data_IF_612743078504
#
_entry.id   IF_612743078504
#
_cell.length_a   1.000
_cell.length_b   1.000
_cell.length_c   1.000
_cell.angle_alpha   90.00
_cell.angle_beta   90.00
_cell.angle_gamma   90.00
#
_symmetry.space_group_name_H-M   'P 1'
#
loop_
_entity.id
_entity.type
_entity.pdbx_description
1 polymer ?
#
# COMPACT_ATOMS: atom_id res chain seq x y z
N UNK A 1 -54.48 -22.40 -47.16
CA UNK A 1 -54.29 -23.87 -48.00
C UNK A 1 -52.70 -24.05 -48.40
N UNK A 2 -52.36 -24.76 -47.45
CA UNK A 2 -52.74 -26.07 -47.07
C UNK A 2 -51.08 -26.92 -48.43
N UNK A 3 -50.52 -27.88 -48.36
CA UNK A 3 -49.60 -28.99 -47.34
C UNK A 3 -48.91 -28.68 -47.46
N UNK A 4 -47.54 -28.44 -46.41
CA UNK A 4 -47.37 -29.43 -45.71
C UNK A 4 -47.08 -31.07 -45.98
N UNK A 5 -45.71 -31.42 -45.93
CA UNK A 5 -45.00 -32.29 -44.71
C UNK A 5 -43.74 -32.64 -44.87
N UNK A 6 -42.62 -32.53 -43.46
CA UNK A 6 -42.35 -33.57 -43.13
C UNK A 6 -41.56 -34.82 -43.37
N UNK A 7 -40.76 -35.35 -42.83
CA UNK A 7 -40.02 -35.47 -41.42
C UNK A 7 -38.91 -35.83 -40.93
N UNK A 8 -38.49 -35.54 -39.84
CA UNK A 8 -37.35 -36.88 -39.08
C UNK A 8 -35.80 -36.59 -39.49
N UNK A 9 -34.99 -36.99 -38.70
CA UNK A 9 -34.90 -37.47 -37.01
C UNK A 9 -33.35 -37.20 -36.32
N UNK A 10 -33.44 -36.37 -35.32
CA UNK A 10 -32.51 -36.47 -34.31
C UNK A 10 -31.12 -37.63 -34.66
N UNK A 11 -29.63 -36.62 -33.88
CA UNK A 11 -29.16 -36.75 -32.75
C UNK A 11 -28.38 -35.51 -32.41
N UNK A 12 -27.48 -35.19 -30.97
CA UNK A 12 -28.04 -35.53 -29.71
C UNK A 12 -27.24 -34.84 -28.49
N UNK A 13 -28.01 -34.45 -27.70
CA UNK A 13 -27.98 -33.88 -26.21
C UNK A 13 -26.80 -33.60 -26.22
N UNK A 14 -27.30 -32.95 -24.66
CA UNK A 14 -25.81 -32.31 -23.33
C UNK A 14 -25.41 -30.40 -23.42
N UNK A 15 -24.89 -29.88 -22.99
CA UNK A 15 -25.52 -30.39 -21.16
C UNK A 15 -24.46 -29.81 -20.51
N UNK A 16 -24.85 -28.62 -19.61
CA UNK A 16 -24.17 -28.08 -18.77
C UNK A 16 -22.55 -27.97 -18.65
N UNK A 17 -22.03 -26.90 -17.61
CA UNK A 17 -21.43 -26.17 -16.59
C UNK A 17 -20.08 -27.06 -16.86
N UNK A 18 -19.26 -26.11 -16.57
CA UNK A 18 -17.74 -25.48 -16.42
C UNK A 18 -16.49 -26.23 -15.63
N UNK A 19 -15.16 -25.72 -15.21
CA UNK A 19 -14.28 -25.56 -14.65
C UNK A 19 -13.27 -26.61 -15.18
N UNK A 20 -11.99 -26.15 -15.05
CA UNK A 20 -10.78 -26.15 -14.68
C UNK A 20 -9.76 -26.13 -16.14
N UNK A 21 -8.55 -25.82 -16.74
CA UNK A 21 -7.47 -25.33 -15.29
C UNK A 21 -6.16 -25.90 -16.28
N UNK A 22 -4.84 -25.39 -15.84
CA UNK A 22 -3.69 -25.43 -16.46
C UNK A 22 -3.47 -24.71 -17.93
N UNK A 23 -2.27 -23.60 -17.67
CA UNK A 23 -1.03 -23.90 -17.21
C UNK A 23 -1.15 -22.84 -16.29
N UNK A 24 -0.56 -22.78 -14.81
CA UNK A 24 0.14 -22.51 -13.84
C UNK A 24 1.31 -23.53 -13.75
N UNK A 25 2.21 -23.77 -14.42
CA UNK A 25 3.55 -24.45 -13.70
C UNK A 25 4.66 -23.90 -15.18
N UNK A 26 5.38 -22.88 -14.23
CA UNK A 26 6.16 -22.00 -15.21
C UNK A 26 6.84 -21.50 -14.08
N UNK A 27 7.89 -22.04 -13.30
CA UNK A 27 9.42 -22.15 -12.76
C UNK A 27 9.15 -20.72 -11.98
N UNK A 28 9.54 -21.15 -10.36
CA UNK A 28 9.62 -20.43 -9.16
C UNK A 28 11.00 -19.29 -9.44
N UNK A 29 10.68 -18.16 -10.28
CA UNK A 29 11.03 -16.84 -9.53
C UNK A 29 10.22 -16.62 -8.37
N UNK A 30 10.60 -16.45 -7.32
CA UNK A 30 10.27 -16.06 -6.12
C UNK A 30 10.14 -14.50 -6.32
N UNK A 31 9.33 -13.80 -6.04
CA UNK A 31 9.17 -12.23 -5.99
C UNK A 31 10.70 -12.00 -5.41
N UNK A 32 11.24 -11.05 -6.44
CA UNK A 32 13.15 -10.46 -5.41
C UNK A 32 12.57 -10.05 -4.82
N UNK A 33 12.66 -10.48 -3.24
CA UNK A 33 13.75 -9.88 -2.72
C UNK A 33 14.74 -9.17 -3.24
N UNK A 34 14.90 -7.33 -3.22
CA UNK A 34 15.47 -6.60 -3.64
C UNK A 34 17.38 -6.97 -2.26
N UNK A 35 17.91 -7.83 -3.43
CA UNK A 35 18.83 -8.75 -3.23
C UNK A 35 20.10 -8.65 -3.21
N UNK A 36 19.95 -7.75 -4.30
CA UNK A 36 21.36 -6.51 -4.41
C UNK A 36 21.79 -5.76 -3.03
N UNK A 37 22.42 -5.80 -2.32
CA UNK A 37 23.21 -4.85 -1.42
C UNK A 37 22.58 -2.67 -1.79
N UNK A 38 22.46 -3.00 -2.70
CA UNK A 38 22.03 -1.48 -3.08
C UNK A 38 20.62 -1.08 -3.21
N UNK A 39 20.37 0.24 -2.76
CA UNK A 39 19.25 1.11 -3.66
C UNK A 39 18.90 0.81 -4.85
N UNK A 40 18.00 0.67 -5.41
CA UNK A 40 17.20 0.07 -6.71
C UNK A 40 16.38 1.22 -7.04
N UNK A 41 15.87 1.78 -7.88
CA UNK A 41 14.66 2.84 -8.32
C UNK A 41 14.16 1.75 -9.07
N UNK A 42 12.39 1.42 -9.02
CA UNK A 42 11.81 0.69 -9.08
C UNK A 42 11.39 1.22 -10.78
N UNK A 43 11.81 -0.11 -11.97
CA UNK A 43 11.84 -0.03 -13.41
C UNK A 43 10.28 -0.72 -13.68
N UNK A 44 10.11 -1.34 -15.14
CA UNK A 44 8.63 -1.68 -15.27
C UNK A 44 8.86 -3.18 -14.91
N UNK A 45 9.60 -4.02 -14.64
CA UNK A 45 9.53 -4.96 -13.94
C UNK A 45 9.15 -5.31 -12.72
N UNK A 46 9.34 -4.40 -11.45
CA UNK A 46 9.26 -3.71 -10.66
C UNK A 46 7.40 -3.81 -10.65
N UNK A 47 7.20 -2.99 -11.32
CA UNK A 47 5.90 -2.44 -11.22
C UNK A 47 4.92 -3.28 -12.05
N UNK A 48 5.37 -4.07 -12.81
CA UNK A 48 4.31 -5.58 -12.98
C UNK A 48 4.51 -6.50 -12.28
N UNK A 49 5.50 -6.53 -11.54
CA UNK A 49 5.56 -7.71 -10.65
C UNK A 49 4.63 -7.52 -9.17
N UNK A 50 4.96 -5.70 -8.84
CA UNK A 50 3.81 -5.48 -8.03
C UNK A 50 2.30 -5.53 -8.32
N UNK A 51 1.65 -5.11 -9.41
CA UNK A 51 0.39 -5.35 -10.18
C UNK A 51 0.19 -6.49 -9.93
N UNK A 52 0.83 -7.41 -10.61
CA UNK A 52 0.51 -9.34 -10.58
C UNK A 52 0.17 -9.84 -9.00
N UNK A 53 0.88 -9.22 -8.33
CA UNK A 53 1.13 -9.31 -6.97
C UNK A 53 -0.01 -8.92 -6.38
N UNK A 54 -0.34 -7.54 -6.64
CA UNK A 54 -1.88 -7.34 -5.85
C UNK A 54 -3.27 -7.96 -6.50
N UNK A 55 -3.30 -8.48 -7.66
CA UNK A 55 -3.78 -9.24 -8.66
C UNK A 55 -3.84 -10.54 -8.35
N UNK A 56 -3.17 -11.36 -7.83
CA UNK A 56 -2.83 -12.83 -7.54
C UNK A 56 -3.74 -13.39 -5.90
N UNK A 57 -4.31 -13.99 -6.22
CA UNK A 57 -4.76 -14.89 -5.35
C UNK A 57 -4.97 -16.05 -4.46
N UNK A 58 -3.92 -16.51 -5.46
CA UNK A 58 -3.35 -17.84 -5.31
C UNK A 58 -1.52 -17.68 -4.13
N UNK A 59 -1.91 -18.17 -3.15
CA UNK A 59 -1.19 -18.20 -1.65
C UNK A 59 -1.82 -17.23 -1.12
N UNK A 60 -3.09 -16.71 -0.76
CA UNK A 60 -3.36 -15.40 -0.01
C UNK A 60 -4.48 -16.16 1.08
N UNK A 61 -4.69 -16.03 1.68
CA UNK A 61 -5.65 -16.14 2.72
C UNK A 61 -6.25 -15.22 3.42
N UNK A 62 -7.91 -14.97 2.71
CA UNK A 62 -8.96 -14.53 3.32
C UNK A 62 -9.05 -14.18 5.05
N UNK A 63 -9.14 -12.99 5.24
CA UNK A 63 -8.71 -12.62 6.91
C UNK A 63 -10.04 -11.86 7.11
N UNK A 64 -10.44 -11.21 6.16
CA UNK A 64 -11.98 -9.84 6.28
C UNK A 64 -12.70 -10.33 5.01
N UNK A 65 -13.64 -9.99 5.16
CA UNK A 65 -14.50 -9.85 4.09
C UNK A 65 -15.97 -9.11 3.76
N UNK A 66 -16.14 -7.92 4.25
CA UNK A 66 -17.08 -7.21 4.39
C UNK A 66 -17.30 -5.77 3.88
N UNK A 67 -18.59 -5.24 3.51
CA UNK A 67 -18.86 -3.84 3.17
C UNK A 67 -17.84 -3.57 1.47
N UNK A 68 -17.36 -4.18 0.78
CA UNK A 68 -16.60 -3.93 -0.42
C UNK A 68 -15.14 -3.75 -0.18
N UNK A 69 -14.81 -4.06 1.39
CA UNK A 69 -13.56 -4.42 1.57
C UNK A 69 -12.79 -5.90 1.81
N UNK A 70 -11.83 -6.25 1.46
CA UNK A 70 -11.33 -7.49 1.78
C UNK A 70 -9.75 -7.75 1.77
N UNK A 71 -9.77 -8.38 2.96
CA UNK A 71 -8.42 -8.43 3.74
C UNK A 71 -7.92 -9.82 3.21
N UNK A 72 -6.54 -10.28 2.85
CA UNK A 72 -6.00 -11.19 2.94
C UNK A 72 -4.25 -11.04 3.60
N UNK A 73 -4.08 -12.00 3.81
CA UNK A 73 -2.92 -12.38 4.08
C UNK A 73 -1.94 -13.02 3.25
N UNK A 74 -0.70 -13.69 3.39
CA UNK A 74 0.39 -14.24 3.18
C UNK A 74 1.15 -14.82 4.39
N UNK A 75 0.61 -16.42 4.63
CA UNK A 75 1.37 -16.74 6.03
C UNK A 75 2.58 -17.23 5.48
N UNK A 76 3.77 -16.16 5.81
CA UNK A 76 5.00 -16.46 5.42
C UNK A 76 5.04 -17.35 7.01
N UNK A 77 5.83 -18.33 7.87
CA UNK A 77 6.08 -19.08 8.58
C UNK A 77 5.83 -18.47 9.95
N UNK A 78 4.74 -18.43 10.59
CA UNK A 78 3.91 -17.84 11.40
C UNK A 78 4.18 -17.26 12.98
N UNK A 79 5.39 -18.12 12.94
CA UNK A 79 5.90 -17.85 14.02
C UNK A 79 7.76 -16.94 14.28
N UNK A 80 8.07 -16.89 12.78
CA UNK A 80 9.44 -16.48 12.49
C UNK A 80 9.09 -14.85 11.08
N UNK A 81 7.84 -15.14 10.64
CA UNK A 81 7.70 -14.13 9.66
C UNK A 81 7.13 -13.17 9.62
N UNK A 82 7.49 -12.00 9.28
CA UNK A 82 6.21 -10.53 9.26
C UNK A 82 5.13 -11.28 7.88
N UNK A 83 4.16 -11.16 7.67
CA UNK A 83 3.17 -11.64 7.25
C UNK A 83 2.95 -10.29 6.09
N UNK A 84 2.98 -10.92 4.92
CA UNK A 84 2.53 -9.95 3.22
C UNK A 84 1.02 -9.81 3.90
N UNK A 85 0.27 -8.61 3.90
CA UNK A 85 -1.12 -8.32 3.73
C UNK A 85 -1.08 -7.38 2.57
N UNK A 86 -2.47 -7.80 2.07
CA UNK A 86 -3.32 -7.20 1.16
C UNK A 86 -4.34 -6.52 1.32
N UNK A 87 -5.00 -5.55 0.66
CA UNK A 87 -6.09 -5.39 1.67
C UNK A 87 -6.88 -4.45 -0.01
N UNK A 88 -8.18 -4.97 -0.68
CA UNK A 88 -9.05 -4.67 -1.53
C UNK A 88 -10.28 -3.89 -1.03
N UNK A 89 -10.20 -2.32 -1.45
CA UNK A 89 -11.48 -1.76 -1.09
C UNK A 89 -12.06 -1.70 -2.35
N UNK A 90 -13.40 -0.94 -2.85
CA UNK A 90 -14.00 -0.66 -3.63
C UNK A 90 -15.00 0.09 -3.36
N UNK A 91 -14.53 1.23 -4.08
CA UNK A 91 -15.07 2.60 -4.43
C UNK A 91 -16.05 3.61 -4.60
N UNK A 92 -17.35 3.33 -4.51
CA UNK A 92 -18.13 3.55 -5.61
C UNK A 92 -18.48 5.57 -5.60
N UNK A 93 -17.61 6.40 -5.14
CA UNK A 93 -17.76 7.67 -4.69
C UNK A 93 -16.39 8.41 -5.16
N UNK A 94 -15.36 7.64 -5.73
CA UNK A 94 -14.01 8.36 -5.77
C UNK A 94 -13.39 7.83 -6.73
N UNK A 95 -12.98 8.62 -7.92
CA UNK A 95 -12.78 8.48 -8.66
C UNK A 95 -10.84 8.32 -8.91
N UNK A 96 -10.19 7.56 -9.64
CA UNK A 96 -9.15 7.07 -9.43
C UNK A 96 -8.12 7.90 -9.60
N UNK A 97 -8.15 9.39 -10.17
CA UNK A 97 -7.45 10.64 -10.54
C UNK A 97 -7.14 11.00 -8.98
N UNK A 98 -8.61 11.11 -8.14
CA UNK A 98 -8.71 11.73 -6.74
C UNK A 98 -8.08 10.92 -5.56
N UNK A 99 -8.01 9.62 -6.12
CA UNK A 99 -7.55 8.66 -5.03
C UNK A 99 -6.01 8.85 -5.26
N UNK A 100 -5.55 9.04 -6.35
CA UNK A 100 -3.87 9.12 -6.62
C UNK A 100 -3.56 10.39 -6.00
N UNK A 101 -4.46 11.52 -6.43
CA UNK A 101 -3.93 12.66 -6.03
C UNK A 101 -3.81 12.83 -4.71
N UNK A 102 -5.12 12.18 -3.54
CA UNK A 102 -5.00 12.11 -2.27
C UNK A 102 -3.71 11.65 -1.38
N UNK A 103 -3.13 10.13 -2.07
CA UNK A 103 -2.25 9.48 -2.05
C UNK A 103 -0.95 9.99 -1.93
N UNK A 104 -0.86 11.06 -2.88
CA UNK A 104 0.31 11.85 -3.13
C UNK A 104 0.54 13.18 -2.54
N UNK A 105 -0.58 13.61 -2.44
CA UNK A 105 -0.88 14.90 -1.43
C UNK A 105 -0.11 15.29 0.30
N UNK A 106 1.05 15.07 -0.35
CA UNK A 106 1.87 15.22 1.42
C UNK A 106 1.61 16.66 2.50
N UNK A 107 1.06 17.53 2.03
CA UNK A 107 0.33 18.13 2.87
C UNK A 107 -1.14 17.98 2.92
N UNK A 108 -1.98 17.38 2.17
CA UNK A 108 -3.38 17.08 2.68
C UNK A 108 -3.69 16.08 3.48
N UNK A 109 -2.58 15.44 3.72
CA UNK A 109 -2.23 13.91 4.23
C UNK A 109 -1.82 14.51 6.23
N UNK A 110 -1.46 15.46 6.14
CA UNK A 110 -1.26 16.19 7.55
C UNK A 110 -2.79 16.61 8.31
N UNK A 111 -3.55 16.81 7.00
CA UNK A 111 -5.10 17.49 7.19
C UNK A 111 -6.37 16.20 7.46
N UNK A 112 -6.04 15.10 6.93
CA UNK A 112 -7.16 13.78 7.51
C UNK A 112 -6.44 12.95 8.13
N UNK A 113 -5.37 12.71 8.13
CA UNK A 113 -4.42 11.51 9.06
C UNK A 113 -4.04 11.98 10.45
N UNK A 114 -5.16 11.73 11.41
CA UNK A 114 -4.24 12.65 12.47
C UNK A 114 -3.52 11.47 13.57
N UNK A 115 -3.05 10.65 12.83
CA UNK A 115 -1.75 9.89 13.38
C UNK A 115 -0.26 10.36 12.89
N UNK A 116 -0.51 11.29 11.88
CA UNK A 116 0.59 12.00 11.64
C UNK A 116 1.59 13.19 12.43
N UNK A 117 2.85 12.97 12.54
CA UNK A 117 3.44 13.83 13.37
C UNK A 117 4.21 14.72 12.90
N UNK A 118 4.90 13.98 11.90
CA UNK A 118 5.53 14.68 10.93
C UNK A 118 6.39 13.99 9.52
N UNK A 119 5.47 14.77 8.08
CA UNK A 119 5.72 14.15 7.18
C UNK A 119 5.95 15.32 5.64
N UNK A 120 7.18 14.61 5.28
CA UNK A 120 7.68 15.90 4.13
C UNK A 120 8.54 14.90 2.78
N UNK A 121 8.43 15.14 2.07
CA UNK A 121 9.39 15.04 0.87
C UNK A 121 10.60 15.27 0.97
N UNK A 122 11.81 14.98 1.18
CA UNK A 122 13.49 15.18 1.30
C UNK A 122 13.85 15.33 0.06
N UNK A 123 13.22 14.81 -1.10
CA UNK A 123 14.45 15.40 -2.22
C UNK A 123 13.59 13.65 -3.30
N UNK A 124 13.95 14.57 -4.31
CA UNK A 124 13.93 13.35 -5.63
C UNK A 124 14.92 12.74 -6.82
N UNK A 125 14.96 11.64 -6.64
CA UNK A 125 15.87 10.63 -7.63
C UNK A 125 15.44 10.76 -8.95
N UNK A 126 14.13 10.72 -9.47
CA UNK A 126 14.23 11.08 -11.06
C UNK A 126 12.69 12.03 -11.32
N UNK A 127 12.14 11.96 -12.56
CA UNK A 127 10.82 12.92 -12.30
C UNK A 127 9.03 11.87 -11.18
N UNK A 128 9.88 10.59 -11.37
CA UNK A 128 8.51 9.37 -11.12
C UNK A 128 9.27 8.66 -9.38
N UNK A 129 10.16 9.35 -8.88
CA UNK A 129 10.70 8.83 -8.27
C UNK A 129 11.24 9.67 -6.65
N UNK A 130 10.89 9.81 -5.78
CA UNK A 130 11.74 10.41 -4.32
C UNK A 130 11.88 9.60 -3.06
N UNK A 131 12.54 10.74 -2.52
CA UNK A 131 12.58 10.41 -0.56
C UNK A 131 11.92 10.84 -0.21
N UNK A 132 10.88 10.30 0.82
CA UNK A 132 10.24 10.73 1.91
C UNK A 132 10.56 10.73 3.11
N UNK A 133 10.06 11.21 4.36
CA UNK A 133 10.11 11.12 5.82
C UNK A 133 8.81 11.38 6.21
N UNK A 134 8.19 9.75 7.01
CA UNK A 134 6.94 9.70 7.85
C UNK A 134 7.19 9.58 9.42
N UNK A 135 6.74 10.08 10.15
CA UNK A 135 6.23 9.43 11.17
C UNK A 135 4.69 9.78 11.45
N UNK A 136 4.85 8.67 12.77
CA UNK A 136 3.28 8.33 13.69
C UNK A 136 3.00 8.43 14.73
N UNK A 137 2.53 8.88 15.13
CA UNK A 137 1.44 8.40 17.11
C UNK A 137 1.25 7.01 16.98
N UNK A 138 1.93 5.88 18.03
CA UNK A 138 1.47 4.84 18.22
C UNK A 138 0.62 4.69 19.72
N UNK A 139 0.03 4.09 19.66
CA UNK A 139 -0.94 3.74 20.98
C UNK A 139 -0.12 4.12 22.51
N UNK A 140 -0.22 4.82 23.57
CA UNK A 140 0.98 4.60 24.78
C UNK A 140 0.33 2.68 24.72
N UNK A 141 1.02 1.92 25.58
CA UNK A 141 2.78 2.62 25.85
C UNK A 141 3.52 2.56 24.72
N UNK A 142 3.12 2.51 23.64
CA UNK A 142 4.42 1.81 22.86
C UNK A 142 4.86 3.42 22.25
N UNK A 143 6.32 3.68 21.71
CA UNK A 143 7.18 4.64 21.03
C UNK A 143 6.17 4.79 19.81
N UNK A 144 6.69 6.71 19.28
CA UNK A 144 6.12 6.57 17.99
C UNK A 144 6.98 6.17 16.94
N UNK A 145 6.60 6.00 16.01
CA UNK A 145 7.33 5.37 14.57
C UNK A 145 7.78 6.29 13.97
N UNK A 146 9.25 6.27 13.26
CA UNK A 146 9.32 6.82 12.15
C UNK A 146 9.60 5.89 11.06
N UNK A 147 9.59 6.31 9.34
CA UNK A 147 10.51 5.39 8.60
C UNK A 147 10.74 6.48 7.53
N UNK A 148 12.01 6.39 6.42
CA UNK A 148 12.72 7.05 5.54
C UNK A 148 12.33 6.00 4.23
N UNK A 149 11.25 6.33 3.17
CA UNK A 149 11.27 5.65 2.10
C UNK A 149 11.69 6.43 0.85
N UNK A 150 12.06 5.26 -0.02
CA UNK A 150 12.13 5.73 -2.00
C UNK A 150 10.92 5.30 -2.04
N UNK A 151 10.01 6.28 -2.43
CA UNK A 151 8.66 5.93 -3.75
C UNK A 151 8.95 6.39 -4.60
N UNK A 152 8.24 5.75 -5.70
CA UNK A 152 7.87 5.64 -6.99
C UNK A 152 6.71 5.11 -7.80
N UNK A 153 6.43 5.94 -8.75
CA UNK A 153 4.84 6.55 -8.99
C UNK A 153 4.84 5.87 -10.65
N UNK A 154 3.53 5.07 -10.85
CA UNK A 154 3.96 5.03 -12.73
C UNK A 154 2.18 5.17 -12.81
N UNK A 155 1.93 5.65 -13.66
CA UNK A 155 0.57 5.80 -14.36
C UNK A 155 0.44 4.78 -15.13
N UNK A 156 -1.01 3.79 -15.71
CA UNK A 156 -0.66 2.75 -16.40
C UNK A 156 -2.22 2.63 -17.43
N UNK A 157 -2.36 3.42 -18.27
CA UNK A 157 -3.67 3.93 -18.61
C UNK A 157 -4.40 4.49 -18.07
N UNK A 158 -5.17 3.99 -17.48
CA UNK A 158 -6.30 4.92 -16.81
C UNK A 158 -6.11 4.32 -15.01
N UNK A 159 -4.88 2.89 -14.89
CA UNK A 159 -5.12 2.91 -13.78
C UNK A 159 -3.23 3.50 -12.77
N UNK A 160 -3.36 3.46 -11.76
CA UNK A 160 -2.09 3.95 -10.96
C UNK A 160 -1.90 3.31 -9.99
N UNK A 161 -0.05 2.96 -10.12
CA UNK A 161 0.46 2.10 -8.95
C UNK A 161 1.82 3.36 -8.11
N UNK A 162 1.87 3.33 -6.92
CA UNK A 162 2.45 3.82 -5.91
C UNK A 162 3.05 3.04 -5.17
N UNK A 163 4.63 2.76 -4.88
CA UNK A 163 5.22 1.74 -4.46
C UNK A 163 6.03 2.40 -3.48
N UNK A 164 6.74 2.02 -2.90
CA UNK A 164 7.72 2.66 -1.88
C UNK A 164 8.16 1.59 -0.46
N UNK A 165 10.02 1.61 -0.82
CA UNK A 165 10.49 0.82 0.54
C UNK A 165 11.18 1.56 1.29
N UNK A 166 11.81 1.19 2.43
CA UNK A 166 12.58 2.36 3.45
C UNK A 166 13.92 1.48 2.89
N UNK A 167 14.48 2.90 3.03
CA UNK A 167 15.72 3.91 2.59
C UNK A 167 16.79 4.10 3.69
N UNK A 168 18.25 4.32 3.70
CA UNK A 168 18.39 5.10 4.70
C UNK A 168 19.08 6.18 3.72
N UNK A 169 18.50 7.27 4.60
CA UNK A 169 19.69 8.73 4.01
C UNK A 169 20.60 9.10 4.92
N UNK A 170 21.40 9.90 4.93
CA UNK A 170 22.59 9.85 5.97
C UNK A 170 21.96 10.91 7.13
N UNK A 171 21.27 12.23 6.36
CA UNK A 171 20.81 13.35 6.83
C UNK A 171 19.36 12.81 7.97
N UNK A 172 19.26 11.69 7.91
CA UNK A 172 17.53 11.29 8.26
C UNK A 172 17.96 10.03 8.97
N UNK A 173 18.66 10.20 10.30
CA UNK A 173 19.51 8.62 11.01
C UNK A 173 18.03 8.74 12.00
N UNK A 174 17.53 7.16 12.70
CA UNK A 174 16.91 6.92 13.79
C UNK A 174 17.05 8.13 14.59
N UNK A 175 15.82 8.48 14.98
CA UNK A 175 15.57 9.44 16.21
C UNK A 175 15.71 8.60 17.56
N UNK A 176 16.12 9.44 18.87
CA UNK A 176 16.68 8.58 19.83
C UNK A 176 15.01 8.14 20.78
N UNK A 177 13.89 9.13 20.43
CA UNK A 177 12.61 8.96 21.53
C UNK A 177 11.63 8.40 19.99
N UNK A 178 12.15 8.03 19.14
CA UNK A 178 11.50 7.28 17.87
C UNK A 178 11.92 5.44 17.28
N UNK A 179 10.62 4.60 17.15
CA UNK A 179 11.38 3.78 16.95
C UNK A 179 11.23 3.50 15.16
N UNK A 180 12.70 3.38 14.69
CA UNK A 180 12.65 3.37 13.08
C UNK A 180 11.87 2.00 12.52
N UNK A 181 10.88 2.53 11.71
CA UNK A 181 10.79 1.00 11.23
C UNK A 181 10.25 0.85 9.80
N UNK A 182 10.45 -0.12 8.86
CA UNK A 182 10.97 -0.80 7.99
C UNK A 182 9.54 -1.26 7.32
N UNK A 183 9.21 -0.48 6.21
CA UNK A 183 8.33 -0.87 5.01
C UNK A 183 9.64 -1.57 3.96
N UNK A 184 9.47 -2.81 4.38
CA UNK A 184 10.10 -3.90 2.83
C UNK A 184 9.42 -3.88 1.96
N UNK A 185 8.56 -4.09 1.92
CA UNK A 185 7.41 -3.69 0.39
C UNK A 185 6.26 -2.61 0.81
N UNK A 186 5.68 -1.41 0.60
CA UNK A 186 4.35 -0.93 0.51
C UNK A 186 3.94 -0.17 -0.76
N UNK A 187 2.65 0.14 -1.17
CA UNK A 187 2.26 0.57 -2.08
C UNK A 187 0.58 0.30 -1.98
N UNK A 188 0.00 0.72 -3.33
CA UNK A 188 -1.00 1.12 -3.73
C UNK A 188 -1.20 0.87 -5.26
N UNK A 189 -1.99 -0.36 -5.63
CA UNK A 189 -2.56 -0.34 -6.84
C UNK A 189 -3.93 0.74 -6.70
N UNK A 190 -4.50 2.04 -7.93
CA UNK A 190 -5.59 2.09 -7.92
C UNK A 190 -6.07 1.61 -9.60
N UNK A 191 -7.48 1.17 -9.36
CA UNK A 191 -8.04 0.80 -10.63
C UNK A 191 -9.43 1.28 -11.23
N UNK A 192 -9.16 1.93 -12.30
CA UNK A 192 -10.37 2.40 -12.84
C UNK A 192 -11.77 1.71 -12.94
N UNK A 193 -12.69 2.00 -12.09
CA UNK A 193 -13.50 1.15 -13.00
C UNK A 193 -15.05 2.17 -12.98
N UNK A 194 -14.83 3.40 -13.32
CA UNK A 194 -15.91 4.19 -13.88
C UNK A 194 -15.59 6.11 -13.51
N UNK A 195 -16.29 6.95 -14.03
CA UNK A 195 -16.35 8.60 -13.79
C UNK A 195 -16.08 8.35 -11.95
N UNK A 196 -16.66 8.06 -10.99
CA UNK A 196 -16.21 8.10 -9.53
C UNK A 196 -16.50 7.01 -8.99
N UNK A 197 -15.58 6.00 -10.00
CA UNK A 197 -15.72 4.12 -9.30
C UNK A 197 -13.88 4.08 -9.61
N UNK A 198 -13.32 3.64 -8.26
CA UNK A 198 -12.11 2.89 -8.49
C UNK A 198 -11.93 1.33 -7.55
N UNK A 199 -11.03 0.98 -7.63
CA UNK A 199 -10.99 0.05 -6.50
C UNK A 199 -9.23 0.18 -6.50
N UNK A 200 -9.60 0.83 -5.00
CA UNK A 200 -8.29 0.93 -4.15
C UNK A 200 -7.53 -0.90 -3.80
N UNK A 201 -6.30 -1.57 -4.09
CA UNK A 201 -5.35 -2.51 -3.32
C UNK A 201 -4.34 -1.68 -3.01
N UNK A 202 -4.23 -1.73 -1.36
CA UNK A 202 -3.07 -1.52 -0.68
C UNK A 202 -2.49 -3.30 -0.36
N UNK A 203 -0.79 -3.09 -0.50
CA UNK A 203 -0.08 -4.25 -0.47
C UNK A 203 0.82 -3.51 0.37
N UNK A 204 1.07 -4.68 1.48
CA UNK A 204 2.13 -4.20 2.76
C UNK A 204 3.13 -5.45 3.39
N UNK A 205 4.19 -5.29 3.57
CA UNK A 205 5.49 -5.88 4.48
C UNK A 205 5.38 -4.91 4.96
N UNK A 206 5.75 -4.58 6.75
CA UNK A 206 6.27 -3.48 7.53
C UNK A 206 6.75 -4.42 8.50
N UNK A 207 8.00 -3.80 8.92
CA UNK A 207 8.29 -4.21 10.09
C UNK A 207 8.16 -2.99 11.65
N UNK A 208 7.68 -3.07 12.33
CA UNK A 208 7.19 -1.95 12.68
C UNK A 208 8.38 -1.50 13.96
N UNK A 209 9.22 -2.71 13.84
CA UNK A 209 10.33 -2.78 15.10
C UNK A 209 9.98 -2.67 16.52
N UNK A 210 11.05 -2.40 17.34
CA UNK A 210 10.44 -2.49 18.94
C UNK A 210 10.61 -4.14 19.38
N UNK A 211 10.01 -3.96 20.52
CA UNK A 211 9.33 -5.60 21.45
C UNK A 211 8.60 -5.84 20.95
N UNK A 212 7.32 -5.18 20.16
CA UNK A 212 6.02 -5.92 20.06
C UNK A 212 6.36 -7.49 19.07
N UNK A 213 5.90 -8.72 20.18
CA UNK A 213 5.56 -9.77 19.38
C UNK A 213 5.18 -9.96 17.92
N UNK A 214 5.77 -10.64 16.79
CA UNK A 214 5.53 -10.81 15.37
C UNK A 214 3.75 -10.88 15.46
N UNK A 215 3.15 -11.98 16.37
CA UNK A 215 1.71 -12.52 16.35
C UNK A 215 1.26 -10.77 16.62
N UNK A 216 1.49 -10.09 17.37
CA UNK A 216 1.03 -8.60 17.85
C UNK A 216 1.03 -8.31 16.55
N UNK A 217 1.80 -7.84 15.77
CA UNK A 217 1.98 -7.26 14.49
C UNK A 217 0.87 -7.83 13.80
N UNK A 218 1.32 -8.39 13.39
CA UNK A 218 0.53 -9.68 12.55
C UNK A 218 -1.12 -9.52 12.54
N UNK A 219 -1.64 -9.87 13.85
CA UNK A 219 -3.06 -9.05 14.20
C UNK A 219 -3.30 -7.98 14.46
N UNK A 220 -2.68 -7.03 14.53
CA UNK A 220 -3.27 -5.88 14.79
C UNK A 220 -3.30 -5.06 12.94
N UNK A 221 -2.43 -5.47 12.53
CA UNK A 221 -2.55 -4.94 10.64
C UNK A 221 -3.52 -5.22 10.24
N UNK A 222 -3.93 -6.55 10.26
CA UNK A 222 -5.94 -6.54 10.15
C UNK A 222 -6.73 -6.12 9.73
N UNK A 223 -6.82 -5.43 11.36
CA UNK A 223 -7.35 -4.12 11.32
C UNK A 223 -7.18 -2.83 11.27
N UNK A 224 -6.14 -2.43 11.40
CA UNK A 224 -5.33 -1.41 11.06
C UNK A 224 -5.34 -0.77 9.40
N UNK A 225 -5.13 -1.93 8.29
CA UNK A 225 -5.28 -1.53 7.23
C UNK A 225 -6.66 -1.36 6.39
N UNK A 226 -7.84 -1.90 6.45
CA UNK A 226 -9.09 -1.53 6.62
C UNK A 226 -9.38 -0.21 7.12
N UNK A 227 -8.88 -0.16 8.13
CA UNK A 227 -9.46 1.69 8.83
C UNK A 227 -8.60 2.37 8.66
N UNK A 228 -7.44 2.03 7.82
CA UNK A 228 -6.76 3.44 7.10
C UNK A 228 -7.07 3.82 5.84
N UNK A 229 -7.84 2.36 4.96
CA UNK A 229 -8.09 2.59 3.74
C UNK A 229 -9.75 3.51 3.60
N UNK A 230 -10.52 3.10 4.74
CA UNK A 230 -11.75 3.87 5.00
C UNK A 230 -11.49 5.26 5.47
N UNK A 231 -10.13 5.49 6.24
CA UNK A 231 -9.97 7.31 6.28
C UNK A 231 -9.04 7.66 4.89
N UNK A 232 -8.85 7.01 3.87
CA UNK A 232 -8.42 7.57 2.53
C UNK A 232 -9.62 7.99 1.71
N UNK A 233 -10.45 6.94 1.33
CA UNK A 233 -11.68 7.38 0.64
C UNK A 233 -12.69 8.48 1.10
N UNK A 234 -12.59 8.60 2.78
CA UNK A 234 -13.37 9.47 3.36
C UNK A 234 -12.52 10.69 3.23
N UNK A 235 -11.38 10.77 3.20
CA UNK A 235 -10.16 11.98 2.54
C UNK A 235 -10.96 12.27 1.19
N UNK A 236 -10.56 11.27 0.38
CA UNK A 236 -11.07 12.17 -1.04
C UNK A 236 -12.26 12.74 -1.49
N UNK A 237 -12.95 12.14 -0.55
CA UNK A 237 -14.50 12.82 -0.50
C UNK A 237 -14.75 14.49 -0.40
N UNK A 238 -13.59 14.74 0.48
CA UNK A 238 -13.39 16.29 0.34
C UNK A 238 -12.27 16.96 -0.01
N UNK A 239 -11.25 16.40 -0.59
CA UNK A 239 -10.16 16.66 -1.11
C UNK A 239 -10.03 18.03 -2.16
N UNK A 240 -11.43 17.48 -3.28
CA UNK A 240 -11.25 18.73 -4.33
C UNK A 240 -12.04 20.06 -3.65
N UNK A 241 -12.55 20.33 -2.95
CA UNK A 241 -12.98 21.51 -1.64
C UNK A 241 -11.76 22.01 -1.31
N UNK A 242 -10.78 21.08 -0.44
CA UNK A 242 -9.78 21.16 0.45
C UNK A 242 -8.74 22.18 -0.52
N UNK A 243 -8.71 21.36 -1.69
CA UNK A 243 -7.49 21.62 -2.99
C UNK A 243 -7.45 22.77 -3.83
N UNK A 244 -9.00 22.96 -3.61
CA UNK A 244 -9.33 24.69 -4.72
C UNK A 244 -9.25 25.33 -3.38
N UNK A 245 -9.28 25.38 -2.10
CA UNK A 245 -8.42 26.33 -0.91
C UNK A 245 -6.58 26.53 -0.89
N UNK A 246 -6.33 25.45 -1.55
CA UNK A 246 -4.53 25.24 -1.17
C UNK A 246 -4.07 24.75 -2.50
N UNK A 247 -3.72 25.72 -3.19
CA UNK A 247 -3.05 25.92 -4.57
C UNK A 247 -3.24 25.00 -5.35
N UNK A 248 -4.49 24.97 -6.19
CA UNK A 248 -5.06 23.99 -6.59
C UNK A 248 -4.10 23.52 -7.90
N UNK A 249 -3.60 24.61 -8.48
CA UNK A 249 -2.90 24.30 -9.72
C UNK A 249 -1.51 23.45 -9.40
N UNK A 250 -0.92 23.45 -8.12
CA UNK A 250 0.06 22.81 -7.44
C UNK A 250 -0.12 21.08 -7.26
N UNK A 251 0.21 20.18 -8.05
CA UNK A 251 0.40 18.82 -8.24
C UNK A 251 1.47 18.28 -9.16
N UNK A 252 2.48 18.41 -8.25
CA UNK A 252 4.07 17.71 -8.74
C UNK A 252 4.23 16.32 -8.79
N UNK A 253 3.39 15.43 -8.55
CA UNK A 253 3.26 14.20 -8.66
C UNK A 253 2.36 14.07 -9.80
N UNK A 254 1.88 15.05 -10.89
CA UNK A 254 1.37 15.47 -12.43
C UNK A 254 1.91 15.87 -12.80
N UNK A 255 3.08 17.03 -12.79
CA UNK A 255 3.51 17.91 -13.41
C UNK A 255 4.45 18.31 -12.45
N UNK A 256 6.19 17.41 -12.96
CA UNK A 256 7.20 16.98 -12.34
C UNK A 256 8.16 18.72 -12.62
N UNK A 257 7.67 19.59 -13.52
CA UNK A 257 8.27 20.93 -13.60
C UNK A 257 7.79 21.68 -12.25
N UNK A 258 6.83 21.20 -11.61
CA UNK A 258 6.76 21.89 -10.73
C UNK A 258 7.46 21.31 -9.60
N UNK A 259 7.90 20.39 -9.36
CA UNK A 259 8.53 20.72 -8.05
C UNK A 259 9.85 21.59 -7.75
N UNK A 260 10.12 21.80 -6.21
CA UNK A 260 11.63 22.59 -5.92
C UNK A 260 12.36 21.75 -5.39
N UNK A 261 11.92 20.06 -5.19
CA UNK A 261 12.60 19.28 -4.25
C UNK A 261 14.22 19.25 -5.31
N UNK A 262 14.99 19.37 -4.14
CA UNK A 262 16.69 18.91 -4.56
C UNK A 262 16.62 17.46 -4.97
N UNK A 263 17.50 17.40 -5.95
CA UNK A 263 18.28 16.22 -6.93
C UNK A 263 18.85 15.31 -5.28
N UNK A 264 18.45 14.13 -4.98
CA UNK A 264 19.12 12.62 -4.45
C UNK A 264 19.84 12.50 -5.44
N UNK A 265 21.43 12.34 -5.31
CA UNK A 265 22.47 11.32 -6.14
C UNK A 265 21.80 9.55 -5.04
N UNK A 266 21.71 8.83 -5.59
CA UNK A 266 21.14 7.31 -5.44
C UNK A 266 22.12 6.67 -4.65
N UNK A 267 23.79 7.16 -4.81
CA UNK A 267 24.67 6.62 -3.45
C UNK A 267 24.80 7.53 -2.56
N UNK A 268 23.99 8.40 -2.01
CA UNK A 268 23.94 9.30 -0.54
C UNK A 268 22.74 8.11 0.09
N UNK A 269 22.24 7.11 -0.77
CA UNK A 269 21.63 6.07 -0.11
C UNK A 269 21.45 4.41 0.08
N UNK A 270 21.38 3.63 1.40
CA UNK A 270 21.84 3.05 1.42
C UNK A 270 20.42 1.99 1.74
N UNK A 271 20.32 0.56 1.94
CA UNK A 271 19.25 -0.48 2.05
C UNK A 271 18.71 -0.04 3.50
N UNK A 272 17.83 -0.20 3.82
CA UNK A 272 17.34 -0.19 5.44
C UNK A 272 17.01 -1.35 5.81
N UNK A 273 17.88 -2.47 6.23
CA UNK A 273 17.99 -3.66 6.82
C UNK A 273 17.70 -3.91 7.97
N UNK A 274 16.39 -4.96 8.55
CA UNK A 274 16.22 -5.06 9.86
C UNK A 274 17.15 -5.07 11.36
N UNK A 275 18.44 -6.31 10.62
CA UNK A 275 19.58 -6.28 11.58
C UNK A 275 20.87 -5.18 11.63
N UNK A 276 20.31 -4.21 10.78
CA UNK A 276 21.51 -2.88 10.96
C UNK A 276 20.51 -1.51 11.32
N UNK A 277 19.34 -2.26 12.46
CA UNK A 277 18.97 -1.40 13.49
C UNK A 277 18.95 -1.82 14.81
N UNK A 278 19.43 -0.97 15.64
CA UNK A 278 19.07 -1.00 17.05
C UNK A 278 18.07 -1.31 17.89
N UNK A 279 17.29 -3.00 18.34
CA UNK A 279 16.64 -3.42 19.18
C UNK A 279 16.02 -2.32 19.99
N UNK A 280 15.32 -1.38 19.94
CA UNK A 280 14.24 -0.72 20.75
C UNK A 280 13.74 -1.40 21.95
N UNK A 281 13.94 -1.96 23.19
CA UNK A 281 13.40 -2.64 23.68
C UNK A 281 11.92 -2.01 24.16
N UNK A 282 11.06 -2.48 24.46
CA UNK A 282 9.61 -1.65 24.86
C UNK A 282 8.80 -2.59 25.63
N UNK A 283 8.80 -3.60 26.29
CA UNK A 283 8.65 -4.34 26.97
C UNK A 283 8.47 -4.02 28.34
N UNK A 284 9.03 -3.33 28.61
CA UNK A 284 8.82 -2.80 30.29
C UNK A 284 8.10 -1.42 30.31
N UNK A 285 7.23 -0.91 28.93
CA UNK A 285 6.51 0.01 28.82
C UNK A 285 5.26 -0.48 29.53
N UNK A 286 4.97 0.13 30.90
CA UNK A 286 3.51 -0.47 31.63
C UNK A 286 2.24 -0.09 30.55
N UNK A 287 0.91 -1.23 30.86
CA UNK A 287 -0.06 -0.62 30.37
C UNK A 287 -0.98 0.35 31.35
N UNK A 288 -0.73 1.97 31.07
CA UNK A 288 -1.24 2.88 31.28
C UNK A 288 -3.10 2.90 30.70
N UNK A 289 -3.80 2.16 31.44
CA UNK A 289 -5.33 2.36 30.64
C UNK A 289 -5.72 3.68 30.69
N UNK A 290 -5.53 4.35 29.66
CA UNK A 290 -6.72 5.56 29.08
C UNK A 290 -7.71 4.97 28.41
N UNK A 291 -8.72 4.63 29.33
CA UNK A 291 -10.18 5.05 28.34
C UNK A 291 -10.60 5.77 27.71
N UNK A 292 -10.65 5.72 26.58
CA UNK A 292 -11.25 6.36 25.69
C UNK A 292 -12.55 7.00 26.06
N UNK A 293 -12.90 8.04 26.67
CA UNK A 293 -13.94 8.72 26.13
C UNK A 293 -14.40 9.13 25.08
N UNK A 294 -15.45 8.32 24.17
CA UNK A 294 -16.11 8.67 23.19
C UNK A 294 -16.96 9.61 23.95
N UNK A 295 -17.15 11.04 23.28
CA UNK A 295 -17.97 11.99 23.68
C UNK A 295 -18.49 12.62 22.20
N UNK A 296 -19.63 12.82 21.70
CA UNK A 296 -20.55 12.45 20.56
C UNK A 296 -20.85 13.97 19.71
#
# INVERSE_FOLDING_TARGET
>A
MSHSNSTNKHLESGGFVCVRRWMCVGWGAGVGAMSGGSVAIPDDQAFASFKAECLCEEGWNVTYNKSGTTVWIQSLDEERSLHKIKCRMVCNDVSAETMYDVLHDTEYRRKWDSSVIETFDIGRLTVNTDVGYYSWKCPKPLRNRDVVTLRSWLPIGKDYIIMNYSVKHSKYPPKKDMVRAISVQTGYMIQHQGPNHCVLTYLAQVDPRGSLPKWVVNKSSLFLAPKAMKKINKACLKYSEWKQRHNKAYKPWLFPEQTTLPIIPLCELSVQRADSLENIDESCLAETGERERDSD
#
